data_IF_342649982277
#
_entry.id   IF_342649982277
#
_cell.length_a   1.000
_cell.length_b   1.000
_cell.length_c   1.000
_cell.angle_alpha   90.00
_cell.angle_beta   90.00
_cell.angle_gamma   90.00
#
_symmetry.space_group_name_H-M   'P 1'
#
loop_
_entity.id
_entity.type
_entity.pdbx_description
1 polymer ?
#
# COMPACT_ATOMS: atom_id res chain seq x y z
N UNK A 1 -9.83 6.45 -15.71
CA UNK A 1 -8.76 6.95 -14.43
C UNK A 1 -7.47 5.94 -14.84
N UNK A 2 -6.27 6.08 -14.84
CA UNK A 2 -4.78 5.96 -14.89
C UNK A 2 -4.22 6.27 -13.64
N UNK A 3 -3.84 4.55 -13.50
CA UNK A 3 -3.26 3.41 -11.98
C UNK A 3 -2.26 2.95 -12.80
N UNK A 4 -1.44 3.04 -11.59
CA UNK A 4 -0.19 1.83 -11.20
C UNK A 4 -0.06 1.00 -10.46
N UNK A 5 0.45 -0.21 -11.03
CA UNK A 5 0.21 -1.40 -9.72
C UNK A 5 1.73 -1.53 -9.19
N UNK A 6 1.71 -1.34 -7.85
CA UNK A 6 3.10 -1.78 -7.37
C UNK A 6 3.07 -3.55 -7.16
N UNK A 7 3.91 -3.89 -7.25
CA UNK A 7 3.95 -4.77 -6.72
C UNK A 7 5.66 -5.25 -5.40
N UNK A 8 5.36 -5.19 -3.80
CA UNK A 8 6.48 -4.92 -3.23
C UNK A 8 7.29 -6.69 -3.03
N UNK A 9 7.90 -5.98 -2.39
CA UNK A 9 9.13 -7.26 -2.24
C UNK A 9 8.21 -8.46 -1.12
N UNK A 10 7.57 -8.67 -0.37
CA UNK A 10 6.29 -9.47 0.34
C UNK A 10 5.88 -10.22 -0.65
N UNK A 11 5.81 -10.09 -2.21
CA UNK A 11 4.94 -10.17 -3.58
C UNK A 11 3.51 -10.04 -3.30
N UNK A 12 3.13 -8.41 -2.27
CA UNK A 12 2.23 -8.01 -2.29
C UNK A 12 1.87 -7.41 -3.21
N UNK A 13 0.50 -6.71 -3.71
CA UNK A 13 0.07 -5.50 -4.50
C UNK A 13 -0.18 -4.69 -3.89
N UNK A 14 -0.06 -3.38 -4.64
CA UNK A 14 -0.67 -2.27 -4.42
C UNK A 14 -1.36 -1.52 -5.80
N UNK A 15 -2.33 -0.91 -5.37
CA UNK A 15 -2.91 0.48 -6.42
C UNK A 15 -2.52 1.69 -6.51
N UNK A 16 -1.99 2.53 -6.57
CA UNK A 16 -2.08 3.67 -7.11
C UNK A 16 -2.69 4.84 -8.50
N UNK A 17 -3.93 5.16 -7.73
CA UNK A 17 -4.26 6.58 -8.66
C UNK A 17 -3.13 7.42 -9.62
N UNK A 18 -2.72 7.76 -10.50
CA UNK A 18 -1.90 8.82 -10.94
C UNK A 18 -2.14 9.04 -12.19
N UNK A 19 -2.18 10.21 -12.69
CA UNK A 19 -2.21 10.83 -14.28
C UNK A 19 -0.89 11.04 -14.87
N UNK A 20 0.20 11.15 -14.44
CA UNK A 20 1.41 11.35 -14.28
C UNK A 20 2.33 10.81 -13.60
N UNK A 21 3.73 10.66 -14.48
CA UNK A 21 4.80 10.15 -13.41
C UNK A 21 5.27 10.97 -12.32
N UNK A 22 5.17 12.22 -12.18
CA UNK A 22 5.39 13.47 -11.23
C UNK A 22 4.18 12.78 -10.03
N UNK A 23 3.08 13.19 -10.55
CA UNK A 23 2.05 12.35 -9.91
C UNK A 23 2.25 11.30 -8.79
N UNK A 24 2.46 9.97 -9.65
CA UNK A 24 3.01 8.91 -9.08
C UNK A 24 3.88 8.93 -7.98
N UNK A 25 4.89 9.90 -8.41
CA UNK A 25 6.27 10.19 -7.55
C UNK A 25 5.71 10.65 -6.22
N UNK A 26 5.14 11.79 -6.36
CA UNK A 26 4.65 12.38 -5.37
C UNK A 26 3.58 11.94 -4.45
N UNK A 27 2.88 10.69 -4.86
CA UNK A 27 1.56 9.60 -4.01
C UNK A 27 2.54 8.35 -3.51
N UNK A 28 3.75 8.46 -4.00
CA UNK A 28 4.71 7.40 -3.46
C UNK A 28 5.71 7.57 -2.55
N UNK A 29 6.00 8.86 -2.58
CA UNK A 29 7.08 9.61 -1.79
C UNK A 29 5.59 9.99 -0.11
N UNK A 30 4.69 10.21 -0.27
CA UNK A 30 3.24 10.73 0.18
C UNK A 30 2.63 9.43 1.25
N UNK A 31 3.06 8.17 0.71
CA UNK A 31 1.93 7.29 1.24
C UNK A 31 3.42 6.15 1.94
N UNK A 32 4.62 6.34 1.17
CA UNK A 32 5.80 5.67 1.94
C UNK A 32 6.77 6.49 2.37
N UNK A 33 7.45 7.02 1.55
CA UNK A 33 8.92 7.99 2.13
C UNK A 33 9.30 7.92 1.08
N UNK A 34 10.34 9.18 1.25
CA UNK A 34 11.03 10.33 0.31
C UNK A 34 12.05 8.86 -0.05
N UNK A 35 12.07 8.19 0.74
CA UNK A 35 13.98 7.05 -0.37
C UNK A 35 12.96 6.08 -0.94
N UNK A 36 11.77 6.06 -1.78
CA UNK A 36 11.04 5.15 -1.84
C UNK A 36 11.62 5.04 -4.09
N UNK A 37 12.37 6.22 -4.09
CA UNK A 37 12.77 6.12 -5.20
C UNK A 37 13.99 5.00 -5.65
N UNK A 38 14.84 4.53 -4.45
CA UNK A 38 15.63 4.09 -4.12
C UNK A 38 15.46 3.05 -4.12
N UNK A 39 14.30 2.11 -3.98
CA UNK A 39 13.60 1.38 -3.27
C UNK A 39 12.49 0.28 -4.93
N UNK A 40 12.56 1.10 -6.20
CA UNK A 40 12.29 0.90 -7.38
C UNK A 40 13.18 -0.10 -7.99
N UNK A 41 12.99 -1.20 -8.12
CA UNK A 41 13.86 -2.58 -8.98
C UNK A 41 13.49 -1.98 -10.83
N UNK A 42 12.17 -2.08 -10.75
CA UNK A 42 12.20 -2.52 -12.46
C UNK A 42 10.62 -1.83 -12.16
N UNK A 43 10.94 -1.33 -13.74
CA UNK A 43 9.39 -0.27 -13.86
C UNK A 43 9.14 -1.06 -15.35
N UNK A 44 7.51 -1.69 -15.82
CA UNK A 44 7.30 -1.77 -16.51
C UNK A 44 5.94 -1.05 -17.26
N UNK A 45 6.65 -0.17 -18.20
CA UNK A 45 5.58 1.27 -18.54
C UNK A 45 4.40 0.49 -19.46
N UNK A 46 4.76 -0.89 -20.09
CA UNK A 46 3.40 -0.82 -20.82
C UNK A 46 2.38 -1.45 -20.12
N UNK A 47 2.45 -1.87 -19.23
CA UNK A 47 1.86 -2.14 -18.04
C UNK A 47 1.28 -1.36 -16.59
N UNK A 48 2.37 -0.41 -16.95
CA UNK A 48 2.03 0.54 -15.63
C UNK A 48 2.45 0.19 -14.63
N UNK A 49 3.40 -1.10 -14.53
CA UNK A 49 3.56 -2.11 -13.16
C UNK A 49 4.80 -1.85 -12.53
N UNK A 50 5.50 -1.31 -11.43
CA UNK A 50 6.90 -0.91 -10.34
C UNK A 50 6.75 -2.53 -9.57
N UNK A 51 8.05 -2.89 -9.74
CA UNK A 51 8.61 -3.70 -9.04
C UNK A 51 9.58 -2.96 -8.04
N UNK A 52 9.13 -3.41 -6.53
CA UNK A 52 9.41 -2.67 -5.59
C UNK A 52 10.08 -3.52 -4.19
N UNK A 53 11.68 -3.40 -3.88
CA UNK A 53 12.15 -3.95 -2.92
C UNK A 53 12.01 -3.42 -1.64
N UNK A 54 10.76 -2.72 -1.51
CA UNK A 54 10.36 -1.90 -0.09
C UNK A 54 9.59 -3.41 0.28
N UNK A 55 9.62 -3.69 1.74
CA UNK A 55 9.04 -4.27 2.39
C UNK A 55 7.87 -3.34 2.95
N UNK A 56 6.77 -3.37 2.46
CA UNK A 56 5.34 -3.21 3.36
C UNK A 56 5.53 -3.55 5.06
N UNK A 57 6.43 -1.84 5.38
CA UNK A 57 5.69 -1.74 7.07
C UNK A 57 4.16 -1.86 6.48
N UNK A 58 3.50 -2.36 6.81
CA UNK A 58 1.80 -2.76 7.30
C UNK A 58 2.04 -1.92 8.59
N UNK A 59 1.49 -0.60 8.12
CA UNK A 59 0.89 -0.06 9.03
C UNK A 59 -0.29 -0.82 9.11
N UNK A 60 -0.51 -1.74 10.16
CA UNK A 60 -1.35 -2.96 10.55
C UNK A 60 -2.29 -1.79 11.06
N UNK A 61 -3.30 -1.53 10.50
CA UNK A 61 -4.31 -1.37 11.48
C UNK A 61 -4.19 -2.21 12.04
N UNK A 62 -3.94 -2.37 13.10
CA UNK A 62 -3.97 -3.63 14.20
C UNK A 62 -5.92 -2.87 14.68
N UNK A 63 -6.42 -3.83 14.01
CA UNK A 63 -7.94 -3.62 14.35
C UNK A 63 -7.56 -4.64 15.76
N UNK A 64 -7.76 -3.80 16.81
CA UNK A 64 -7.40 -3.99 18.27
C UNK A 64 -8.88 -4.78 18.73
N UNK A 65 -9.06 -6.35 18.33
CA UNK A 65 -10.09 -6.98 18.41
C UNK A 65 -10.22 -7.31 20.30
N UNK A 66 -9.43 -6.93 21.15
CA UNK A 66 -9.41 -6.75 22.27
C UNK A 66 -11.10 -5.95 22.63
N UNK A 67 -11.02 -4.86 22.10
CA UNK A 67 -12.44 -4.25 22.42
C UNK A 67 -14.13 -4.84 21.51
N UNK A 68 -13.47 -6.20 20.87
CA UNK A 68 -14.88 -6.87 20.21
C UNK A 68 -15.99 -7.74 21.18
N UNK A 69 -15.18 -7.72 22.17
CA UNK A 69 -15.97 -8.28 23.83
C UNK A 69 -16.56 -7.72 24.64
N UNK A 70 -16.48 -6.23 24.17
CA UNK A 70 -17.93 -5.50 25.23
C UNK A 70 -19.27 -5.44 24.52
N UNK A 71 -19.85 -6.57 24.49
CA UNK A 71 -21.75 -6.14 24.10
C UNK A 71 -21.90 -5.66 25.49
N UNK A 72 -22.69 -4.40 25.22
CA UNK A 72 -23.24 -3.86 26.41
C UNK A 72 -24.38 -3.97 26.84
N UNK A 73 -24.81 -5.62 25.99
CA UNK A 73 -26.47 -6.00 26.48
C UNK A 73 -26.35 -7.67 26.36
N UNK A 74 -25.61 -7.87 27.38
CA UNK A 74 -25.46 -9.41 27.63
C UNK A 74 -26.66 -10.54 27.24
N UNK A 75 -27.01 -11.14 25.96
CA UNK A 75 -27.92 -11.84 25.52
C UNK A 75 -27.03 -12.95 25.03
N UNK A 76 -26.86 -13.97 25.87
CA UNK A 76 -26.69 -15.26 25.40
C UNK A 76 -28.07 -15.91 25.31
N UNK A 77 -28.06 -16.51 23.69
CA UNK A 77 -28.86 -17.94 23.24
C UNK A 77 -27.46 -18.84 22.59
#
# INVERSE_FOLDING_TARGET
>A
MPFYTLILNDSSKSVVLAESMEELEAELVNRFSPEFRNEVKEVHWVDKTLHCAMNYQTGEIKRDISTADTNPFGYRN
#
